data_IF_672678659617
#
_entry.id   IF_672678659617
#
_cell.length_a   1.000
_cell.length_b   1.000
_cell.length_c   1.000
_cell.angle_alpha   90.00
_cell.angle_beta   90.00
_cell.angle_gamma   90.00
#
_symmetry.space_group_name_H-M   'P 1'
#
loop_
_entity.id
_entity.type
_entity.pdbx_description
1 polymer ?
#
# COMPACT_ATOMS: atom_id res chain seq x y z
N UNK A 1 -20.57 -4.94 -29.37
CA UNK A 1 -20.18 -4.77 -27.69
C UNK A 1 -19.69 -5.64 -26.85
N UNK A 2 -20.07 -6.89 -27.03
CA UNK A 2 -19.17 -8.22 -26.00
C UNK A 2 -18.09 -8.66 -26.30
N UNK A 3 -17.68 -8.43 -27.89
CA UNK A 3 -15.92 -9.24 -28.00
C UNK A 3 -14.87 -8.84 -27.41
N UNK A 4 -14.93 -7.26 -26.77
CA UNK A 4 -13.66 -6.30 -26.52
C UNK A 4 -14.03 -6.87 -24.72
N UNK A 5 -15.02 -7.48 -24.44
CA UNK A 5 -15.63 -7.74 -22.67
C UNK A 5 -14.03 -8.98 -22.50
N UNK A 6 -14.17 -9.67 -23.50
CA UNK A 6 -13.18 -11.03 -23.58
C UNK A 6 -11.82 -10.85 -23.34
N UNK A 7 -10.92 -9.79 -24.12
CA UNK A 7 -9.57 -9.54 -24.55
C UNK A 7 -9.30 -8.83 -23.38
N UNK A 8 -10.12 -7.85 -22.67
CA UNK A 8 -9.44 -7.50 -21.38
C UNK A 8 -9.46 -8.13 -20.19
N UNK A 9 -10.43 -8.89 -20.09
CA UNK A 9 -10.90 -10.09 -19.22
C UNK A 9 -9.47 -11.20 -19.49
N UNK A 10 -9.18 -11.55 -20.72
CA UNK A 10 -7.75 -12.00 -20.73
C UNK A 10 -6.63 -11.43 -20.09
N UNK A 11 -6.60 -10.11 -20.75
CA UNK A 11 -5.10 -9.39 -20.36
C UNK A 11 -5.12 -8.96 -18.85
N UNK A 12 -6.14 -9.09 -17.91
CA UNK A 12 -5.98 -8.66 -16.87
C UNK A 12 -6.05 -10.09 -15.61
N UNK A 13 -6.48 -11.32 -16.30
CA UNK A 13 -6.38 -12.49 -15.82
C UNK A 13 -4.58 -12.86 -16.23
N UNK A 14 -4.47 -12.63 -16.98
CA UNK A 14 -3.00 -12.74 -17.05
C UNK A 14 -2.22 -12.00 -16.37
N UNK A 15 -2.23 -11.13 -16.24
CA UNK A 15 -1.44 -9.69 -15.46
C UNK A 15 -1.46 -10.03 -14.07
N UNK A 16 -2.70 -10.65 -13.43
CA UNK A 16 -2.78 -11.04 -12.30
C UNK A 16 -2.26 -12.18 -11.75
N UNK A 17 -2.16 -13.78 -12.87
CA UNK A 17 -1.73 -14.62 -12.81
C UNK A 17 0.09 -14.80 -12.71
N UNK A 18 0.76 -13.51 -13.83
CA UNK A 18 1.83 -13.61 -13.63
C UNK A 18 2.26 -12.48 -12.01
N UNK A 19 1.83 -11.47 -12.37
CA UNK A 19 1.94 -11.33 -10.94
C UNK A 19 2.37 -12.19 -9.83
N UNK A 20 1.20 -12.75 -9.19
CA UNK A 20 1.00 -13.38 -8.09
C UNK A 20 2.28 -14.61 -8.28
N UNK A 21 2.36 -14.97 -9.45
CA UNK A 21 3.64 -16.00 -9.27
C UNK A 21 4.77 -15.64 -9.57
N UNK A 22 4.99 -14.50 -9.84
CA UNK A 22 6.65 -13.66 -9.54
C UNK A 22 6.60 -13.66 -8.01
N UNK A 23 5.81 -12.80 -7.39
CA UNK A 23 5.61 -12.84 -5.87
C UNK A 23 5.58 -14.20 -4.85
N UNK A 24 4.83 -15.15 -5.39
CA UNK A 24 5.14 -16.68 -4.77
C UNK A 24 6.55 -17.13 -5.53
N UNK A 25 7.08 -16.85 -6.21
CA UNK A 25 8.42 -17.51 -6.50
C UNK A 25 9.40 -16.60 -5.81
N UNK A 26 9.68 -15.50 -5.89
CA UNK A 26 10.36 -14.51 -4.76
C UNK A 26 9.80 -14.47 -3.35
N UNK A 27 8.89 -15.30 -3.06
CA UNK A 27 8.53 -15.41 -1.42
C UNK A 27 9.56 -17.08 -1.55
N UNK A 28 9.27 -17.95 -1.68
CA UNK A 28 10.01 -19.12 -1.75
C UNK A 28 11.43 -18.95 -1.73
N UNK A 29 12.02 -18.39 -3.28
CA UNK A 29 13.19 -18.37 -2.91
C UNK A 29 14.21 -17.23 -1.51
N UNK A 30 13.26 -16.22 -1.39
CA UNK A 30 14.01 -16.05 -0.18
C UNK A 30 13.49 -16.82 1.22
N UNK A 31 12.60 -17.39 1.30
CA UNK A 31 12.13 -18.61 2.55
C UNK A 31 13.52 -19.74 2.52
N UNK A 32 13.97 -20.21 1.27
CA UNK A 32 14.90 -20.63 0.76
C UNK A 32 16.33 -20.54 1.63
N UNK A 33 16.45 -19.12 1.15
CA UNK A 33 17.96 -18.63 1.08
C UNK A 33 18.29 -18.34 2.69
N UNK A 34 16.61 -17.72 3.59
CA UNK A 34 17.48 -16.68 4.71
C UNK A 34 16.75 -17.64 5.81
N UNK A 35 16.05 -19.05 5.68
CA UNK A 35 15.25 -19.30 6.77
C UNK A 35 14.27 -18.69 7.50
N UNK A 36 14.08 -18.98 8.67
CA UNK A 36 13.28 -18.43 9.54
C UNK A 36 14.32 -16.89 9.69
N UNK A 37 15.29 -16.59 9.45
CA UNK A 37 15.90 -15.24 10.01
C UNK A 37 15.47 -14.25 8.81
N UNK A 38 14.45 -14.60 7.86
CA UNK A 38 13.57 -13.63 7.13
C UNK A 38 13.25 -12.98 8.23
N UNK A 39 13.45 -11.39 7.76
CA UNK A 39 13.37 -10.04 8.40
C UNK A 39 12.19 -9.32 7.12
N UNK A 40 11.54 -8.97 8.06
CA UNK A 40 9.94 -8.07 7.41
C UNK A 40 10.62 -7.26 5.77
N UNK A 41 11.68 -6.60 6.61
CA UNK A 41 12.18 -6.01 4.70
C UNK A 41 13.61 -6.99 4.58
N UNK A 42 13.31 -7.46 3.91
CA UNK A 42 14.57 -8.53 3.29
C UNK A 42 15.85 -7.47 2.61
N UNK A 43 15.43 -6.44 2.33
CA UNK A 43 16.70 -5.49 1.94
C UNK A 43 17.49 -5.20 3.22
N UNK A 44 17.04 -5.50 4.64
CA UNK A 44 17.99 -5.64 5.78
C UNK A 44 18.64 -7.29 5.88
N UNK A 45 18.27 -7.61 4.90
CA UNK A 45 18.71 -9.33 5.28
C UNK A 45 19.99 -9.14 4.45
N UNK A 46 20.25 -8.47 3.63
CA UNK A 46 20.79 -8.61 2.59
C UNK A 46 22.50 -7.33 2.49
N UNK A 47 23.27 -8.00 2.72
CA UNK A 47 24.82 -7.21 3.18
C UNK A 47 25.46 -7.11 1.46
N UNK A 48 26.41 -5.92 1.79
CA UNK A 48 27.27 -5.71 0.84
C UNK A 48 26.94 -4.76 -0.41
N UNK A 49 28.29 -3.95 -1.18
CA UNK A 49 27.56 -3.40 -2.23
C UNK A 49 26.49 -3.68 -2.92
N UNK A 50 25.94 -4.85 -3.62
CA UNK A 50 24.73 -4.77 -4.02
C UNK A 50 23.25 -4.52 -3.89
N UNK A 51 23.84 -5.03 -1.73
CA UNK A 51 22.56 -4.31 -1.15
C UNK A 51 22.19 -2.73 -1.07
N UNK A 52 23.41 -2.09 -0.79
CA UNK A 52 23.21 -0.57 -1.51
C UNK A 52 22.90 0.04 -2.38
N UNK A 53 23.36 -0.81 -3.37
CA UNK A 53 22.32 -0.52 -4.73
C UNK A 53 20.98 -1.01 -4.75
N UNK A 54 20.42 -1.81 -4.69
CA UNK A 54 19.16 -2.48 -4.50
C UNK A 54 18.59 -1.45 -3.57
N UNK A 55 18.62 -0.74 -2.48
CA UNK A 55 18.37 0.04 -1.51
C UNK A 55 18.03 1.20 -2.01
N UNK A 56 18.81 1.99 -2.78
CA UNK A 56 18.87 2.49 -3.92
C UNK A 56 17.88 3.09 -4.77
N UNK A 57 18.17 2.26 -5.66
CA UNK A 57 17.36 1.48 -6.76
C UNK A 57 15.77 1.78 -6.09
N UNK A 58 15.37 0.83 -5.28
CA UNK A 58 13.84 0.87 -4.51
C UNK A 58 13.61 2.41 -4.12
N UNK A 59 14.49 2.98 -3.29
CA UNK A 59 14.41 4.36 -3.07
C UNK A 59 13.74 5.49 -4.54
N UNK A 60 14.93 5.10 -5.31
CA UNK A 60 14.51 5.90 -6.48
C UNK A 60 13.09 5.12 -7.20
N UNK A 61 12.42 4.30 -7.23
CA UNK A 61 11.45 3.66 -7.42
C UNK A 61 10.43 4.35 -6.74
N UNK A 62 10.89 4.48 -5.39
CA UNK A 62 9.25 5.10 -4.67
C UNK A 62 9.28 6.64 -4.58
N UNK A 63 10.36 7.29 -4.90
CA UNK A 63 10.61 9.11 -4.98
C UNK A 63 9.93 9.33 -6.07
N UNK A 64 9.88 8.27 -7.48
CA UNK A 64 8.80 8.94 -8.53
C UNK A 64 7.52 7.94 -8.71
N UNK A 65 7.09 7.13 -8.22
CA UNK A 65 5.84 6.60 -7.55
C UNK A 65 4.85 7.54 -7.28
N UNK A 66 5.52 8.57 -5.68
CA UNK A 66 5.02 9.15 -5.29
C UNK A 66 4.25 10.25 -5.42
N UNK A 67 4.69 11.13 -6.74
CA UNK A 67 4.37 12.16 -7.47
C UNK A 67 2.62 11.40 -8.09
N UNK A 68 3.41 10.08 -8.64
CA UNK A 68 2.14 9.93 -9.71
C UNK A 68 1.12 9.38 -8.74
N UNK A 69 1.17 9.23 -7.31
CA UNK A 69 0.18 8.42 -6.84
C UNK A 69 -0.60 9.53 -6.16
N UNK A 70 0.02 10.69 -5.62
CA UNK A 70 -0.26 11.91 -4.96
C UNK A 70 -1.01 12.90 -5.69
N UNK A 71 -1.04 12.68 -7.09
CA UNK A 71 -1.84 13.73 -8.06
C UNK A 71 -3.23 12.84 -7.55
N UNK A 72 -3.26 12.41 -7.89
CA UNK A 72 -5.16 11.90 -8.16
C UNK A 72 -5.52 11.34 -6.46
N UNK A 73 -5.29 11.33 -5.95
CA UNK A 73 -5.53 11.50 -3.99
C UNK A 73 -5.81 13.28 -3.87
N UNK A 74 -4.76 14.08 -4.71
CA UNK A 74 -5.10 15.49 -3.60
C UNK A 74 -5.94 16.08 -4.79
N UNK A 75 -6.50 15.73 -6.09
CA UNK A 75 -7.97 15.73 -6.28
C UNK A 75 -9.01 15.31 -5.70
N UNK A 76 -8.91 14.61 -5.00
CA UNK A 76 -9.91 13.53 -4.62
C UNK A 76 -10.00 14.92 -3.40
N UNK A 77 -8.96 14.78 -2.48
CA UNK A 77 -8.90 15.71 -1.25
C UNK A 77 -9.35 16.95 -1.35
N UNK A 78 -9.02 18.15 -2.31
CA UNK A 78 -9.66 18.60 -2.63
C UNK A 78 -10.69 19.38 -2.92
N UNK A 79 -11.08 18.42 -3.80
CA UNK A 79 -13.20 18.04 -4.20
C UNK A 79 -13.43 17.99 -2.61
N UNK A 80 -13.02 17.17 -2.07
CA UNK A 80 -13.70 16.66 -0.82
C UNK A 80 -13.65 18.22 0.23
N UNK A 81 -12.95 18.88 0.09
CA UNK A 81 -12.66 20.09 1.26
C UNK A 81 -13.23 21.05 0.45
N UNK A 82 -13.74 21.63 -1.09
CA UNK A 82 -13.93 22.61 -1.67
C UNK A 82 -15.22 22.61 -2.46
N UNK A 83 -16.05 21.31 -2.46
CA UNK A 83 -17.11 21.05 -3.04
C UNK A 83 -18.44 21.91 -1.95
N UNK A 84 -18.18 21.86 -0.56
CA UNK A 84 -19.01 22.54 0.54
C UNK A 84 -19.50 23.88 0.34
N UNK A 85 -19.15 24.81 -0.56
CA UNK A 85 -19.14 26.31 -0.64
C UNK A 85 -20.51 26.44 -1.66
N UNK A 86 -20.36 25.31 -2.58
CA UNK A 86 -21.63 25.94 -3.60
C UNK A 86 -22.94 25.12 -3.70
N UNK A 87 -23.17 24.17 -2.65
CA UNK A 87 -24.25 23.43 -1.86
C UNK A 87 -25.18 24.40 -1.23
N UNK A 88 -25.44 25.62 -1.06
CA UNK A 88 -26.54 26.67 -0.88
C UNK A 88 -26.86 27.11 -2.36
N UNK A 89 -26.94 26.06 -3.38
CA UNK A 89 -27.58 26.65 -4.48
C UNK A 89 -27.37 25.00 -5.29
N UNK A 90 -28.85 24.82 -5.21
CA UNK A 90 -29.49 24.06 -6.17
C UNK A 90 -28.98 22.37 -6.47
N UNK A 91 -29.67 21.78 -6.04
CA UNK A 91 -29.97 20.20 -6.58
C UNK A 91 -30.01 20.05 -7.97
N UNK A 92 -29.08 19.17 -8.58
CA UNK A 92 -28.93 19.10 -10.24
C UNK A 92 -27.67 17.67 -10.24
N UNK A 93 -28.92 16.61 -10.25
CA UNK A 93 -28.33 15.31 -11.28
C UNK A 93 -26.81 15.21 -11.52
N UNK A 94 -26.16 14.14 -11.01
CA UNK A 94 -25.40 13.33 -11.78
C UNK A 94 -25.48 12.47 -12.31
N UNK A 95 -25.42 12.48 -13.56
CA UNK A 95 -25.16 10.76 -14.88
C UNK A 95 -24.31 11.73 -15.95
N UNK A 96 -23.28 10.47 -15.76
CA UNK A 96 -21.97 10.88 -16.94
C UNK A 96 -20.69 11.33 -16.70
N UNK A 97 -20.38 10.02 -15.69
CA UNK A 97 -18.47 9.84 -16.10
C UNK A 97 -18.16 9.72 -16.94
N UNK A 98 -17.26 10.65 -18.12
CA UNK A 98 -16.95 10.50 -19.26
C UNK A 98 -16.61 11.98 -19.98
N UNK A 99 -17.17 12.56 -19.91
CA UNK A 99 -16.68 14.23 -20.83
C UNK A 99 -15.79 15.38 -19.51
N UNK A 100 -15.63 14.49 -18.41
CA UNK A 100 -15.01 15.76 -17.22
C UNK A 100 -13.53 15.82 -17.31
N UNK A 101 -12.58 15.09 -18.29
CA UNK A 101 -11.29 15.75 -18.66
C UNK A 101 -11.23 16.51 -19.64
N UNK A 102 -12.30 16.68 -20.67
CA UNK A 102 -11.41 17.83 -21.78
C UNK A 102 -12.17 19.15 -21.99
N UNK A 103 -12.95 19.23 -20.32
CA UNK A 103 -13.25 20.66 -19.61
C UNK A 103 -12.34 20.90 -18.78
N UNK A 104 -11.39 20.32 -18.03
CA UNK A 104 -10.46 20.77 -17.03
C UNK A 104 -9.28 21.82 -17.92
N UNK A 105 -9.11 21.52 -18.84
CA UNK A 105 -7.98 22.50 -19.93
C UNK A 105 -8.85 24.05 -19.96
N UNK A 106 -9.67 23.96 -20.01
CA UNK A 106 -10.49 25.79 -20.08
C UNK A 106 -10.68 26.51 -18.91
N UNK A 107 -10.67 25.67 -18.13
CA UNK A 107 -10.81 26.48 -16.48
C UNK A 107 -9.74 27.13 -15.51
N UNK A 108 -8.56 26.60 -16.35
CA UNK A 108 -7.20 27.13 -15.63
C UNK A 108 -6.66 28.73 -15.78
N UNK A 109 -7.62 29.86 -16.84
CA UNK A 109 -6.93 30.39 -17.30
C UNK A 109 -7.77 32.40 -16.46
N UNK A 110 -8.93 31.75 -15.72
CA UNK A 110 -9.87 33.28 -15.06
C UNK A 110 -9.82 33.71 -14.00
N UNK A 111 -9.42 33.28 -12.94
CA UNK A 111 -9.34 33.80 -11.56
C UNK A 111 -9.21 33.00 -10.02
N UNK A 112 -7.97 32.97 -9.01
CA UNK A 112 -7.79 32.41 -8.26
C UNK A 112 -7.02 32.64 -7.38
N UNK A 113 -6.60 33.46 -7.30
CA UNK A 113 -5.17 33.69 -5.83
C UNK A 113 -5.88 33.28 -4.61
N UNK A 114 -7.33 33.16 -4.00
CA UNK A 114 -7.37 32.88 -3.21
C UNK A 114 -7.14 30.76 -3.33
N UNK A 115 -8.23 30.02 -4.12
CA UNK A 115 -7.88 28.85 -4.46
C UNK A 115 -6.08 27.92 -4.69
N UNK A 116 -5.20 29.04 -5.26
CA UNK A 116 -4.03 28.95 -5.40
C UNK A 116 -3.35 28.25 -4.07
N UNK A 117 -3.66 29.00 -2.87
CA UNK A 117 -3.11 28.62 -1.49
C UNK A 117 -3.83 27.48 -0.95
N UNK A 118 -5.15 27.16 -1.09
CA UNK A 118 -5.11 26.05 -0.70
C UNK A 118 -5.18 24.89 -1.07
N UNK A 119 -4.93 24.59 -2.61
CA UNK A 119 -4.61 23.61 -3.69
C UNK A 119 -2.98 23.14 -2.65
N UNK A 120 -2.41 24.28 -2.73
CA UNK A 120 -0.73 23.91 -2.26
C UNK A 120 -0.86 23.53 -0.66
N UNK A 121 -1.59 23.96 0.05
CA UNK A 121 -1.33 23.29 1.53
C UNK A 121 -2.48 22.23 1.73
N UNK A 122 -3.29 21.76 0.71
CA UNK A 122 -3.73 20.35 0.88
C UNK A 122 -2.62 19.41 0.42
N UNK A 123 -1.98 19.63 -0.60
CA UNK A 123 -0.47 19.08 -1.26
C UNK A 123 1.09 18.79 0.21
N UNK A 124 0.85 20.31 0.61
CA UNK A 124 2.03 20.26 1.40
C UNK A 124 1.30 19.32 3.08
N UNK A 125 0.24 19.20 3.49
CA UNK A 125 -0.05 18.88 4.60
C UNK A 125 -0.10 17.18 4.22
N UNK A 126 -0.88 17.00 2.99
CA UNK A 126 -0.51 15.25 2.69
C UNK A 126 0.86 14.92 3.06
N UNK A 127 1.81 15.45 2.39
CA UNK A 127 3.15 15.02 2.18
C UNK A 127 4.08 15.38 3.76
N UNK A 128 4.13 15.86 4.45
CA UNK A 128 3.52 15.84 6.14
C UNK A 128 3.61 14.79 6.77
N UNK A 129 1.99 14.66 6.05
CA UNK A 129 0.98 13.66 6.93
C UNK A 129 2.21 12.44 6.88
N UNK A 130 2.33 12.10 5.42
CA UNK A 130 3.17 11.04 5.17
C UNK A 130 4.41 10.64 5.67
N UNK A 131 5.66 11.86 5.60
CA UNK A 131 6.33 11.79 6.54
C UNK A 131 6.46 11.71 7.90
N UNK A 132 5.37 12.22 8.65
CA UNK A 132 4.86 11.95 10.20
C UNK A 132 5.08 10.69 10.65
N UNK A 133 4.31 9.90 9.36
CA UNK A 133 3.86 8.56 9.40
C UNK A 133 5.14 7.92 9.63
N UNK A 134 6.03 7.76 8.83
CA UNK A 134 7.61 7.21 8.57
C UNK A 134 8.32 7.61 9.79
N UNK A 135 8.12 8.86 10.51
CA UNK A 135 9.00 8.53 11.33
C UNK A 135 8.51 8.85 12.17
N UNK A 136 6.93 8.24 12.94
CA UNK A 136 6.45 7.65 13.94
C UNK A 136 6.15 5.89 13.79
N UNK A 137 6.47 5.32 12.81
CA UNK A 137 6.52 3.59 12.77
C UNK A 137 7.54 3.37 12.05
N UNK A 138 8.89 2.93 13.15
CA UNK A 138 10.22 2.47 12.44
C UNK A 138 10.09 1.15 12.26
N UNK A 139 8.93 0.56 12.22
CA UNK A 139 8.55 -0.90 11.41
C UNK A 139 7.83 -0.94 10.48
N UNK A 140 8.85 -0.88 9.60
CA UNK A 140 7.91 -0.86 7.90
C UNK A 140 6.82 -2.19 7.47
N UNK A 141 7.24 -3.51 8.57
CA UNK A 141 6.60 -4.91 8.41
C UNK A 141 5.36 -4.39 9.31
N UNK A 142 4.94 -4.16 10.05
CA UNK A 142 3.64 -3.30 10.59
C UNK A 142 3.27 -2.42 9.93
N UNK A 143 3.93 -1.00 9.35
CA UNK A 143 3.37 -0.25 8.18
C UNK A 143 2.39 -0.68 7.21
N UNK A 144 3.55 -1.86 6.36
CA UNK A 144 2.89 -2.60 4.97
C UNK A 144 1.37 -3.52 5.73
N UNK A 145 2.02 -4.20 6.38
CA UNK A 145 1.20 -5.18 7.31
C UNK A 145 -0.30 -4.55 7.34
N UNK A 146 -0.66 -3.57 8.31
CA UNK A 146 -1.63 -2.62 8.69
C UNK A 146 -2.19 -1.98 7.10
N UNK A 147 -1.32 -1.18 6.35
CA UNK A 147 -2.24 -0.88 5.23
C UNK A 147 -2.64 -1.73 4.20
N UNK A 148 -2.27 -2.80 4.29
CA UNK A 148 -2.78 -4.18 3.47
C UNK A 148 -3.86 -4.53 4.29
N UNK A 149 -4.06 -4.55 5.73
CA UNK A 149 -5.38 -5.33 6.23
C UNK A 149 -6.16 -4.28 6.17
N UNK A 150 -5.94 -2.77 5.88
CA UNK A 150 -6.94 -2.18 6.06
C UNK A 150 -7.61 -1.58 4.62
N UNK A 151 -6.58 -1.75 4.08
CA UNK A 151 -6.69 -0.85 2.43
C UNK A 151 -7.68 -2.47 1.12
N UNK A 152 -7.06 -3.33 1.11
CA UNK A 152 -7.40 -4.48 0.56
C UNK A 152 -8.75 -4.65 0.98
N UNK A 153 -8.99 -5.21 2.12
CA UNK A 153 -10.54 -5.42 2.79
C UNK A 153 -11.06 -4.32 2.36
N UNK A 154 -11.44 -3.06 2.15
CA UNK A 154 -12.04 -2.09 1.75
C UNK A 154 -12.27 -2.33 0.45
N UNK A 155 -11.10 -2.09 -0.19
CA UNK A 155 -10.96 -2.18 -1.62
C UNK A 155 -11.56 -3.81 -2.59
N UNK A 156 -11.19 -4.63 -1.71
CA UNK A 156 -11.91 -6.11 -2.64
C UNK A 156 -13.09 -6.39 -1.71
N UNK A 157 -14.08 -6.45 -1.06
CA UNK A 157 -15.10 -6.65 -0.13
C UNK A 157 -16.51 -5.37 -0.02
N UNK A 158 -15.89 -4.01 -0.21
CA UNK A 158 -16.68 -3.05 0.36
C UNK A 158 -16.87 -2.39 -0.55
N UNK A 159 -15.88 -2.12 -1.76
CA UNK A 159 -16.27 -0.59 -2.68
C UNK A 159 -17.06 -1.34 -3.84
N UNK A 160 -16.70 -3.37 -4.20
CA UNK A 160 -17.61 -3.16 -5.57
C UNK A 160 -18.70 -3.64 -5.00
N UNK A 161 -19.24 -3.92 -4.03
CA UNK A 161 -20.79 -4.16 -3.87
C UNK A 161 -21.72 -2.42 -3.87
N UNK A 162 -20.76 -1.66 -3.09
CA UNK A 162 -21.52 -0.51 -2.73
C UNK A 162 -21.62 -0.03 -4.27
N UNK A 163 -20.44 0.06 -5.38
CA UNK A 163 -20.62 0.64 -6.66
C UNK A 163 -21.95 0.02 -7.15
N UNK A 164 -22.12 -1.54 -7.09
CA UNK A 164 -23.22 -2.14 -7.53
C UNK A 164 -24.43 -1.86 -7.09
N UNK A 165 -24.79 -1.35 -5.97
CA UNK A 165 -25.72 -0.49 -5.03
C UNK A 165 -25.65 0.54 -5.36
N UNK A 166 -25.15 1.52 -5.74
CA UNK A 166 -25.20 2.88 -5.98
C UNK A 166 -25.35 3.06 -7.60
N UNK A 167 -25.04 1.96 -8.58
CA UNK A 167 -25.41 1.83 -9.68
C UNK A 167 -26.60 1.55 -10.01
N UNK A 168 -27.37 0.64 -9.27
CA UNK A 168 -28.35 -0.32 -9.60
C UNK A 168 -29.74 0.36 -9.05
N UNK A 169 -29.57 1.47 -8.47
CA UNK A 169 -30.61 2.20 -7.62
C UNK A 169 -31.41 2.44 -8.58
N UNK A 170 -33.04 1.46 -7.90
CA UNK A 170 -34.16 1.86 -8.87
C UNK A 170 -34.43 0.54 -9.63
N UNK A 171 -33.68 -0.02 -9.74
CA UNK A 171 -34.13 -1.61 -10.80
C UNK A 171 -34.07 -2.89 -9.78
N UNK A 172 -33.31 -2.66 -9.07
CA UNK A 172 -32.84 -4.05 -7.79
C UNK A 172 -34.32 -4.76 -6.87
N UNK A 173 -33.68 -5.92 -7.15
CA UNK A 173 -34.83 -6.81 -6.15
C UNK A 173 -34.20 -6.57 -4.68
N UNK A 174 -35.28 -6.76 -3.79
CA UNK A 174 -34.36 -6.26 -2.11
C UNK A 174 -33.90 -6.98 -1.40
N UNK A 175 -33.78 -8.23 -2.33
CA UNK A 175 -32.85 -9.19 -2.09
C UNK A 175 -31.61 -9.56 -2.33
N UNK A 176 -31.21 -8.82 -3.81
CA UNK A 176 -30.06 -8.32 -4.05
C UNK A 176 -29.17 -7.07 -3.25
N UNK A 177 -30.30 -6.53 -2.69
CA UNK A 177 -29.83 -5.42 -2.07
C UNK A 177 -29.12 -5.44 -0.97
N UNK A 178 -30.61 -6.58 0.11
CA UNK A 178 -29.64 -7.65 1.23
C UNK A 178 -28.34 -8.34 1.26
N UNK A 179 -28.28 -9.26 -0.09
CA UNK A 179 -26.90 -9.64 -0.24
C UNK A 179 -25.53 -8.99 -0.84
N UNK A 180 -25.73 -7.82 -1.53
CA UNK A 180 -24.51 -7.07 -1.23
C UNK A 180 -24.02 -6.26 -0.19
N UNK A 181 -25.58 -5.52 0.74
CA UNK A 181 -25.27 -5.38 1.98
C UNK A 181 -24.64 -6.23 3.17
N UNK A 182 -24.53 -7.57 3.19
CA UNK A 182 -24.44 -8.56 3.78
C UNK A 182 -22.93 -8.69 3.35
N UNK A 183 -22.57 -8.73 2.35
CA UNK A 183 -21.41 -8.80 1.88
C UNK A 183 -20.25 -7.81 2.28
N UNK A 184 -20.73 -6.70 1.79
CA UNK A 184 -20.28 -4.89 3.20
C UNK A 184 -19.54 -5.29 3.68
N UNK A 185 -20.95 -5.57 4.84
CA UNK A 185 -20.86 -6.32 6.06
C UNK A 185 -19.45 -7.38 6.63
N UNK A 186 -20.06 -8.27 6.05
CA UNK A 186 -18.72 -9.40 6.45
C UNK A 186 -17.15 -8.98 6.12
N UNK A 187 -17.43 -8.05 4.60
CA UNK A 187 -16.02 -7.03 4.31
C UNK A 187 -15.43 -6.43 5.30
N UNK A 188 -15.94 -5.57 5.65
CA UNK A 188 -16.06 -4.56 7.31
C UNK A 188 -15.29 -5.34 7.95
N UNK A 189 -16.59 -6.60 8.89
CA UNK A 189 -16.09 -7.63 9.45
C UNK A 189 -14.65 -7.74 9.75
N UNK A 190 -14.74 -8.45 8.72
CA UNK A 190 -13.02 -9.11 8.00
C UNK A 190 -11.67 -7.94 7.88
N UNK A 191 -11.66 -6.92 7.42
CA UNK A 191 -10.86 -5.58 7.63
C UNK A 191 -10.45 -5.40 9.03
N UNK A 192 -11.98 -5.05 10.06
CA UNK A 192 -11.20 -4.36 11.53
C UNK A 192 -10.48 -5.91 12.32
N UNK A 193 -11.32 -6.98 11.63
CA UNK A 193 -10.63 -8.51 12.64
C UNK A 193 -9.27 -8.11 12.18
N UNK A 194 -8.52 -8.69 10.91
CA UNK A 194 -7.46 -8.75 10.37
C UNK A 194 -6.85 -7.28 10.74
N UNK A 195 -7.14 -5.49 10.86
CA UNK A 195 -6.55 -4.49 11.71
C UNK A 195 -6.07 -5.12 13.24
N UNK A 196 -7.17 -5.37 13.41
CA UNK A 196 -6.96 -5.67 14.94
C UNK A 196 -5.86 -6.68 15.31
N UNK A 197 -5.58 -8.37 14.31
CA UNK A 197 -5.09 -8.69 14.54
C UNK A 197 -3.55 -8.49 14.69
N UNK A 198 -3.40 -7.55 13.32
CA UNK A 198 -2.00 -6.80 13.21
C UNK A 198 -1.75 -5.74 14.40
N UNK A 199 -2.34 -5.13 14.78
CA UNK A 199 -2.20 -4.34 16.01
C UNK A 199 -2.16 -5.00 17.41
N UNK A 200 -2.68 -6.27 17.42
CA UNK A 200 -2.70 -7.14 18.83
C UNK A 200 -1.23 -7.82 19.01
N UNK A 201 -0.75 -8.76 17.70
CA UNK A 201 0.87 -8.94 17.22
C UNK A 201 1.44 -7.50 17.77
N UNK A 202 1.27 -6.35 17.68
CA UNK A 202 2.12 -5.49 17.90
C UNK A 202 2.46 -5.07 19.36
N UNK A 203 1.09 -4.81 19.94
CA UNK A 203 1.13 -4.84 21.23
C UNK A 203 1.08 -5.76 22.44
N UNK A 204 0.79 -6.93 22.30
CA UNK A 204 1.48 -8.44 22.47
C UNK A 204 2.41 -8.90 21.66
N UNK A 205 3.38 -8.12 21.46
CA UNK A 205 5.00 -9.12 21.01
C UNK A 205 4.92 -10.66 21.91
N UNK A 206 4.65 -11.70 21.55
CA UNK A 206 4.13 -12.83 22.10
C UNK A 206 5.32 -13.21 23.40
N UNK A 207 4.85 -13.20 24.80
CA UNK A 207 5.27 -12.94 25.51
C UNK A 207 6.46 -13.98 25.88
N UNK A 208 7.52 -13.08 26.34
CA UNK A 208 8.75 -13.85 26.97
C UNK A 208 9.28 -14.91 26.10
N UNK A 209 9.66 -15.22 25.38
CA UNK A 209 10.91 -15.31 24.44
C UNK A 209 11.87 -15.22 25.21
N UNK A 210 12.43 -15.63 26.28
CA UNK A 210 13.80 -15.14 26.67
C UNK A 210 14.55 -15.00 25.84
N UNK A 211 15.51 -13.79 25.72
CA UNK A 211 16.60 -13.94 24.90
C UNK A 211 17.44 -15.10 24.47
N UNK A 212 17.52 -15.87 23.65
CA UNK A 212 18.44 -16.99 23.19
C UNK A 212 19.84 -17.14 24.62
N UNK A 213 19.06 -18.09 25.15
CA UNK A 213 20.84 -17.93 25.92
C UNK A 213 21.59 -18.22 25.65
N UNK A 214 22.69 -17.35 25.76
CA UNK A 214 24.04 -16.76 24.83
C UNK A 214 24.44 -18.37 24.62
N UNK A 215 25.27 -18.73 23.82
CA UNK A 215 25.40 -20.12 23.54
C UNK A 215 26.67 -20.02 25.34
N UNK A 216 26.77 -21.22 25.85
CA UNK A 216 27.58 -21.86 26.85
C UNK A 216 28.97 -21.42 26.32
N UNK A 217 29.74 -20.37 27.07
CA UNK A 217 30.57 -19.43 27.22
C UNK A 217 32.22 -20.32 26.43
N UNK A 218 31.84 -21.84 26.60
CA UNK A 218 32.47 -22.85 26.09
C UNK A 218 32.76 -23.21 24.65
N UNK A 219 32.02 -22.66 23.94
CA UNK A 219 31.40 -22.60 22.40
C UNK A 219 32.38 -21.60 21.77
N UNK A 220 32.39 -20.27 22.39
CA UNK A 220 33.56 -19.47 21.85
C UNK A 220 34.62 -20.69 21.26
N UNK A 221 34.80 -21.29 20.90
CA UNK A 221 36.34 -21.46 19.96
C UNK A 221 37.16 -20.06 19.85
N UNK A 222 38.01 -19.93 20.53
CA UNK A 222 38.58 -18.50 20.33
C UNK A 222 39.36 -18.87 18.89
N UNK A 223 39.00 -19.18 18.25
CA UNK A 223 39.53 -19.07 16.71
C UNK A 223 40.85 -17.63 17.08
N UNK A 224 41.92 -18.27 16.94
CA UNK A 224 42.93 -17.56 17.41
C UNK A 224 43.45 -16.70 16.12
N UNK A 225 43.05 -15.10 16.51
CA UNK A 225 43.19 -14.34 15.23
C UNK A 225 44.51 -14.06 14.60
N UNK A 226 45.54 -15.34 15.18
CA UNK A 226 47.08 -15.20 15.05
C UNK A 226 47.11 -15.94 13.50
N UNK A 227 46.73 -17.14 13.55
CA UNK A 227 46.80 -17.99 12.56
C UNK A 227 46.59 -17.79 11.29
N UNK A 228 45.82 -16.82 10.57
CA UNK A 228 45.71 -16.70 9.05
C UNK A 228 46.28 -15.35 8.84
N UNK A 229 47.40 -14.69 9.33
CA UNK A 229 48.01 -13.93 8.42
C UNK A 229 49.51 -14.51 7.94
N UNK A 230 49.10 -15.20 6.37
CA UNK A 230 50.74 -15.47 5.97
C UNK A 230 51.13 -14.57 4.85
N UNK A 231 51.85 -13.70 6.12
CA UNK A 231 52.62 -12.67 4.96
C UNK A 231 53.53 -13.09 4.25
N UNK A 232 53.79 -14.36 3.43
CA UNK A 232 54.49 -14.89 3.08
C UNK A 232 54.04 -15.40 0.87
N UNK A 233 53.35 -14.37 0.60
CA UNK A 233 52.58 -14.32 -0.39
C UNK A 233 53.13 -13.38 -1.32
N UNK A 234 54.28 -12.41 -0.83
CA UNK A 234 54.45 -11.42 -1.81
C UNK A 234 55.98 -11.57 -2.00
N UNK A 235 56.11 -12.45 -2.87
CA UNK A 235 57.70 -12.28 -3.93
C UNK A 235 57.61 -13.09 -5.12
#
# INVERSE_FOLDING_TARGET
>A
MGERKGEYSSILLALATAGVGVILAYALACAVLYGDETQGNILLSVDGGLAAGLKACMSVAVLFSLPIKMFPASQIVEEALFTHDTAAGEGAEEEGGGAAEAARGAQQAGGGHSHACGRTAARTALALVSLLTALSLPDFKFLVALSGALNVGVIAFVLPPLMYVLLARGAMRPASVAAHGLLCALGTVVTVLCTAMVVAQKLHPAGGELPPTPPPLDTYEVEDPLESYDWRAGG
#
